data_IF_890281809695
#
_entry.id   IF_890281809695
#
_cell.length_a   1.000
_cell.length_b   1.000
_cell.length_c   1.000
_cell.angle_alpha   90.00
_cell.angle_beta   90.00
_cell.angle_gamma   90.00
#
_symmetry.space_group_name_H-M   'P 1'
#
loop_
_entity.id
_entity.type
_entity.pdbx_description
1 polymer ?
#
# COMPACT_ATOMS: atom_id res chain seq x y z
N UNK A 1 -18.78 2.92 1.10
CA UNK A 1 -17.94 1.67 0.96
C UNK A 1 -16.63 1.45 1.62
N UNK A 2 -16.20 0.41 2.55
CA UNK A 2 -15.02 0.71 3.02
C UNK A 2 -14.24 1.24 2.10
N UNK A 3 -13.11 1.44 2.97
CA UNK A 3 -11.62 2.71 2.27
C UNK A 3 -10.90 2.09 2.90
N UNK A 4 -9.32 1.82 1.92
CA UNK A 4 -8.20 1.77 2.87
C UNK A 4 -7.29 2.53 2.18
N UNK A 5 -6.32 3.18 2.98
CA UNK A 5 -5.35 3.94 2.29
C UNK A 5 -4.02 3.50 3.05
N UNK A 6 -3.07 3.43 2.26
CA UNK A 6 -1.44 3.04 2.18
C UNK A 6 -0.81 4.17 1.85
N UNK A 7 0.17 5.08 3.13
CA UNK A 7 1.08 6.05 2.81
C UNK A 7 2.55 5.09 3.34
N UNK A 8 3.27 4.88 2.09
CA UNK A 8 4.58 4.37 1.98
C UNK A 8 5.92 5.31 1.79
N UNK A 9 6.45 5.24 3.20
CA UNK A 9 7.59 6.23 3.27
C UNK A 9 8.89 5.34 3.30
N UNK A 10 10.25 5.94 3.12
CA UNK A 10 11.34 5.36 3.54
C UNK A 10 11.90 4.51 4.82
N UNK A 11 10.51 5.31 5.63
CA UNK A 11 10.83 4.53 7.47
C UNK A 11 10.03 4.07 7.78
N UNK A 12 9.06 4.18 7.24
CA UNK A 12 7.63 3.14 8.21
C UNK A 12 6.42 3.49 6.89
N UNK A 13 5.61 2.59 6.92
CA UNK A 13 4.20 1.93 6.03
C UNK A 13 3.14 2.63 7.32
N UNK A 14 1.83 3.04 6.67
CA UNK A 14 1.02 3.44 7.49
C UNK A 14 0.06 3.01 6.50
N UNK A 15 -1.14 1.91 7.16
CA UNK A 15 -2.36 1.73 6.60
C UNK A 15 -3.54 2.34 7.50
N UNK A 16 -4.46 3.08 6.77
CA UNK A 16 -5.78 4.00 7.57
C UNK A 16 -7.02 2.90 6.81
N UNK A 17 -8.21 2.66 7.53
CA UNK A 17 -9.55 2.24 7.07
C UNK A 17 -10.11 3.10 7.87
N UNK A 18 -10.96 3.55 6.76
CA UNK A 18 -12.16 4.15 6.69
C UNK A 18 -13.58 3.61 6.35
N UNK A 19 -14.52 3.65 7.41
CA UNK A 19 -15.61 2.99 7.79
C UNK A 19 -16.43 3.74 6.33
N UNK A 20 -17.70 3.45 6.22
CA UNK A 20 -18.27 3.65 5.01
C UNK A 20 -18.78 5.16 5.15
N UNK A 21 -19.14 5.71 6.35
CA UNK A 21 -19.72 6.90 6.99
C UNK A 21 -18.51 8.14 6.60
N UNK A 22 -17.52 7.41 6.42
CA UNK A 22 -16.06 8.40 6.07
C UNK A 22 -15.82 8.32 7.62
N UNK A 23 -15.53 7.80 8.48
CA UNK A 23 -15.12 8.00 9.82
C UNK A 23 -13.71 6.70 9.90
N UNK A 24 -12.91 7.01 10.68
CA UNK A 24 -11.70 6.42 10.75
C UNK A 24 -11.87 5.48 11.84
N UNK A 25 -11.58 4.23 10.89
CA UNK A 25 -12.02 2.79 12.19
C UNK A 25 -10.73 2.66 12.74
N UNK A 26 -9.51 2.94 12.31
CA UNK A 26 -8.36 2.78 13.02
C UNK A 26 -7.10 2.57 11.86
N UNK A 27 -6.13 2.89 12.48
CA UNK A 27 -4.72 2.85 11.38
C UNK A 27 -3.68 1.69 12.05
N UNK A 28 -2.85 1.38 11.47
CA UNK A 28 -1.74 0.67 12.10
C UNK A 28 -0.23 1.06 11.16
N UNK A 29 1.23 0.88 11.87
CA UNK A 29 2.06 1.34 11.59
C UNK A 29 3.01 0.29 11.25
N UNK A 30 4.05 0.25 10.43
CA UNK A 30 5.16 -0.97 10.50
C UNK A 30 6.21 0.12 10.02
N UNK A 31 7.44 -0.60 10.50
CA UNK A 31 8.88 -0.30 9.84
C UNK A 31 8.95 -0.85 7.89
N UNK A 32 9.52 -0.04 7.33
CA UNK A 32 9.53 0.01 5.87
C UNK A 32 11.01 -0.80 5.90
N UNK A 33 10.41 -2.36 5.28
CA UNK A 33 11.68 -3.07 4.82
C UNK A 33 12.26 -2.14 3.52
N UNK A 34 14.14 -2.53 3.59
CA UNK A 34 14.68 -1.73 3.07
C UNK A 34 15.61 -2.48 1.91
N UNK A 35 14.28 -3.47 1.78
CA UNK A 35 14.35 -4.75 0.19
C UNK A 35 12.75 -4.53 -0.38
N UNK A 36 12.66 -4.25 -1.43
CA UNK A 36 11.28 -4.42 -2.22
C UNK A 36 10.65 -5.63 -2.23
N UNK A 37 11.12 -6.73 -2.26
CA UNK A 37 10.31 -8.14 -2.16
C UNK A 37 9.55 -8.12 -0.60
N UNK A 38 11.09 -7.71 0.31
CA UNK A 38 10.14 -7.84 1.77
C UNK A 38 9.41 -7.01 2.13
N UNK A 39 9.09 -5.63 1.18
CA UNK A 39 8.41 -4.54 1.51
C UNK A 39 7.08 -5.06 1.36
N UNK A 40 7.00 -5.95 -0.12
CA UNK A 40 5.60 -6.07 -0.80
C UNK A 40 5.06 -7.16 0.41
N UNK A 41 5.90 -7.57 0.44
CA UNK A 41 4.98 -8.81 1.67
C UNK A 41 4.77 -8.42 3.28
N UNK A 42 5.51 -7.00 3.69
CA UNK A 42 4.88 -6.56 5.06
C UNK A 42 3.70 -6.00 4.62
N UNK A 43 3.43 -5.30 3.19
CA UNK A 43 2.36 -4.48 2.66
C UNK A 43 1.43 -5.48 2.69
N UNK A 44 1.57 -6.84 1.99
CA UNK A 44 0.14 -7.62 2.29
C UNK A 44 -0.12 -8.04 3.68
N UNK A 45 0.90 -8.28 4.58
CA UNK A 45 0.62 -8.57 5.88
C UNK A 45 -0.39 -7.61 6.36
N UNK A 46 -0.40 -6.65 6.28
CA UNK A 46 -0.45 -5.39 6.76
C UNK A 46 -1.85 -5.30 6.54
N UNK A 47 -2.37 -5.50 5.40
CA UNK A 47 -3.55 -5.75 4.47
C UNK A 47 -4.06 -6.32 5.24
N UNK A 48 -3.73 -7.75 5.25
CA UNK A 48 -4.74 -9.19 5.74
C UNK A 48 -5.01 -9.07 7.13
N UNK A 49 -3.84 -8.35 7.76
CA UNK A 49 -4.24 -7.42 9.68
C UNK A 49 -5.47 -6.61 9.27
N UNK A 50 -5.62 -6.11 8.52
CA UNK A 50 -6.24 -4.76 8.53
C UNK A 50 -7.86 -4.85 7.94
N UNK A 51 -7.81 -6.28 7.17
CA UNK A 51 -8.86 -6.49 7.00
C UNK A 51 -9.78 -7.78 7.85
N UNK A 52 -8.54 -8.53 9.00
CA UNK A 52 -9.32 -9.08 9.68
C UNK A 52 -10.00 -8.16 10.67
N UNK A 53 -9.38 -7.27 11.45
CA UNK A 53 -9.40 -6.35 12.30
C UNK A 53 -10.74 -6.04 12.13
N UNK A 54 -10.59 -5.16 10.98
CA UNK A 54 -12.45 -3.79 10.53
C UNK A 54 -12.87 -4.82 10.23
N UNK A 55 -12.95 -6.09 9.92
CA UNK A 55 -13.95 -7.08 8.61
C UNK A 55 -14.37 -6.13 7.59
N UNK A 56 -13.00 -5.87 6.94
CA UNK A 56 -13.47 -4.15 5.79
C UNK A 56 -14.10 -5.62 5.09
N UNK A 57 -15.30 -5.54 4.82
CA UNK A 57 -16.24 -5.94 3.65
C UNK A 57 -16.48 -5.07 2.46
N UNK A 58 -16.75 -5.59 1.03
CA UNK A 58 -17.00 -4.61 0.20
C UNK A 58 -15.46 -3.94 -0.54
N UNK A 59 -14.41 -4.36 0.30
CA UNK A 59 -12.97 -3.35 -0.19
C UNK A 59 -12.84 -3.84 -1.70
N UNK A 60 -12.91 -2.92 -2.49
CA UNK A 60 -12.68 -2.91 -4.29
C UNK A 60 -11.16 -2.79 -4.78
N UNK A 61 -10.69 -1.61 -4.08
CA UNK A 61 -9.54 -0.88 -4.40
C UNK A 61 -8.45 -0.19 -2.85
N UNK A 62 -7.31 -0.20 -3.08
CA UNK A 62 -6.62 0.61 -1.79
C UNK A 62 -5.86 1.24 -2.48
N UNK A 63 -6.13 3.16 -1.90
CA UNK A 63 -5.28 3.92 -2.26
C UNK A 63 -4.01 4.04 -1.77
N UNK A 64 -2.75 4.19 -2.73
CA UNK A 64 -1.38 4.00 -2.15
C UNK A 64 -0.73 5.08 -2.31
N UNK A 65 0.02 6.14 -1.24
CA UNK A 65 1.03 7.25 -1.05
C UNK A 65 2.42 6.38 -1.71
N UNK A 66 3.05 6.92 -2.54
CA UNK A 66 4.43 6.17 -2.35
C UNK A 66 5.74 7.38 -2.27
N UNK A 67 6.76 7.41 -2.41
CA UNK A 67 7.70 7.99 -1.76
C UNK A 67 8.79 8.54 -3.56
N UNK A 68 7.84 8.75 -4.35
CA UNK A 68 8.09 8.61 -5.60
C UNK A 68 7.30 8.74 -6.67
N UNK A 69 7.16 8.34 -8.11
CA UNK A 69 6.21 8.56 -8.99
C UNK A 69 6.15 7.27 -9.85
N UNK A 70 5.15 6.99 -10.56
CA UNK A 70 5.31 5.76 -11.27
C UNK A 70 5.16 6.73 -12.96
N UNK A 71 6.20 6.05 -13.61
CA UNK A 71 6.41 6.83 -14.89
C UNK A 71 5.10 5.98 -15.88
N UNK A 72 4.85 7.38 -16.65
CA UNK A 72 3.16 6.94 -17.10
C UNK A 72 4.09 6.40 -18.09
N UNK A 73 5.77 6.29 -18.98
CA UNK A 73 5.94 5.62 -20.15
C UNK A 73 6.35 3.99 -19.88
N UNK A 74 6.35 3.87 -18.52
CA UNK A 74 7.40 2.55 -18.29
C UNK A 74 6.10 1.86 -17.51
N UNK A 75 5.41 2.23 -16.39
CA UNK A 75 4.69 1.71 -15.18
C UNK A 75 6.05 1.48 -14.11
N UNK A 76 6.82 2.14 -14.20
CA UNK A 76 7.88 1.76 -13.36
C UNK A 76 8.19 3.01 -11.96
N UNK A 77 8.48 2.59 -11.17
CA UNK A 77 8.66 3.64 -10.15
C UNK A 77 10.40 4.38 -10.51
N UNK A 78 9.82 5.93 -10.00
CA UNK A 78 11.12 6.87 -10.56
C UNK A 78 11.17 7.75 -9.43
N UNK A 79 12.33 8.36 -9.32
CA UNK A 79 12.57 9.67 -8.40
C UNK A 79 12.05 9.56 -7.13
N UNK A 80 12.01 8.35 -6.58
CA UNK A 80 11.64 7.64 -5.29
C UNK A 80 12.82 7.77 -4.31
N UNK A 81 12.95 8.47 -3.25
CA UNK A 81 13.97 8.30 -1.97
C UNK A 81 13.92 7.60 -1.52
N UNK A 82 13.20 5.98 -1.84
CA UNK A 82 13.34 4.53 -0.86
C UNK A 82 13.96 3.94 -2.22
N UNK A 83 15.26 4.16 -2.23
CA UNK A 83 15.93 3.51 -3.77
C UNK A 83 15.76 1.86 -4.02
N UNK A 84 15.43 1.56 -3.46
CA UNK A 84 14.79 0.45 -3.81
C UNK A 84 13.85 -0.20 -4.24
N UNK A 85 13.05 0.65 -4.78
CA UNK A 85 11.37 0.80 -5.37
C UNK A 85 12.11 1.36 -6.50
N UNK A 86 12.86 2.60 -7.31
CA UNK A 86 13.14 3.37 -8.61
C UNK A 86 13.95 1.55 -9.29
N UNK A 87 12.95 2.15 -10.66
CA UNK A 87 13.05 0.66 -12.02
C UNK A 87 12.31 -0.26 -11.26
N UNK A 88 11.24 -0.65 -10.46
CA UNK A 88 10.18 -1.48 -9.68
C UNK A 88 8.85 -1.36 -10.58
N UNK A 89 8.16 -2.49 -10.85
CA UNK A 89 6.36 -2.23 -11.28
C UNK A 89 5.78 -2.49 -10.00
N UNK A 90 5.76 -1.53 -9.16
CA UNK A 90 5.25 -1.30 -8.22
C UNK A 90 4.08 -1.40 -7.85
N UNK A 91 3.15 -0.71 -8.31
CA UNK A 91 1.64 -0.79 -8.50
C UNK A 91 1.29 -1.75 -9.24
N UNK A 92 1.62 -2.99 -10.02
CA UNK A 92 1.42 -4.26 -10.73
C UNK A 92 1.60 -4.91 -9.60
N UNK A 93 3.28 -5.55 -8.85
CA UNK A 93 3.26 -5.97 -8.35
C UNK A 93 2.58 -6.40 -6.99
N UNK A 94 1.91 -4.70 -6.52
CA UNK A 94 1.14 -4.51 -5.29
C UNK A 94 -0.57 -5.34 -5.71
N UNK A 95 -0.95 -4.90 -6.97
CA UNK A 95 -1.66 -5.53 -7.54
C UNK A 95 -2.35 -6.79 -6.97
N UNK A 96 -0.82 -7.85 -7.61
CA UNK A 96 -0.78 -9.18 -7.95
C UNK A 96 -0.53 -9.79 -6.49
N UNK A 97 -0.31 -8.72 -5.65
CA UNK A 97 -0.05 -9.84 -4.06
C UNK A 97 -0.98 -9.54 -3.10
N UNK A 98 -2.02 -8.43 -3.34
CA UNK A 98 -3.11 -8.06 -2.72
C UNK A 98 -4.75 -8.69 -3.14
N UNK A 99 -4.35 -9.05 -4.50
CA UNK A 99 -5.61 -9.73 -5.38
C UNK A 99 -6.67 -8.29 -5.45
N UNK A 100 -6.07 -7.08 -5.26
CA UNK A 100 -7.01 -5.77 -5.50
C UNK A 100 -6.60 -4.75 -6.18
N UNK A 101 -7.03 -3.99 -6.80
CA UNK A 101 -6.42 -3.16 -7.77
C UNK A 101 -5.88 -1.70 -6.29
N UNK A 102 -4.86 -1.41 -7.10
CA UNK A 102 -3.88 -0.06 -6.07
C UNK A 102 -4.42 0.60 -7.36
N UNK A 103 -4.49 1.94 -6.44
CA UNK A 103 -4.09 3.57 -7.68
C UNK A 103 -3.34 4.17 -6.63
#
# INVERSE_FOLDING_TARGET
MWRLGLDIGGTKIEALAMAPDGAEAGRRRIDTPRDYEAMLQAISALIDDMRREFKLQDLTAIGAGIPGSISPATGLVRNANSTWMNGRPFQRDLDAVLGLKVF
#
